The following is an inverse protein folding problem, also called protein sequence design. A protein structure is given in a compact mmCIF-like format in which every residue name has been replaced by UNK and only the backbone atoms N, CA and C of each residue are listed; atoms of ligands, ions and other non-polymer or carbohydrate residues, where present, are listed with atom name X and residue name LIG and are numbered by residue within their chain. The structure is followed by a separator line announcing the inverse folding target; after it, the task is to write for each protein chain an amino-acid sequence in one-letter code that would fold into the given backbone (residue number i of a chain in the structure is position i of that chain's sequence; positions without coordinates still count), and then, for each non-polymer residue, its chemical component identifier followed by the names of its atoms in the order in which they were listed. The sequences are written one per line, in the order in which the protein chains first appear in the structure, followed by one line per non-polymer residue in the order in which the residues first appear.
data_IF_282173114957
#
_entry.id   IF_282173114957
#
_cell.length_a   1.000
_cell.length_b   1.000
_cell.length_c   1.000
_cell.angle_alpha   90.00
_cell.angle_beta   90.00
_cell.angle_gamma   90.00
#
_symmetry.space_group_name_H-M   'P 1'
#
loop_
_entity.id
_entity.type
_entity.pdbx_description
1 polymer ?
#
# COMPACT_ATOMS: atom_id res chain seq x y z
N UNK A 1 5.18 5.66 -13.09
CA UNK A 1 5.37 4.62 -12.26
C UNK A 1 4.43 5.10 -11.11
N UNK A 2 3.73 3.68 -10.18
CA UNK A 2 3.05 4.03 -8.94
C UNK A 2 4.11 3.34 -7.78
N UNK A 3 4.15 3.84 -6.64
CA UNK A 3 4.61 2.93 -5.76
C UNK A 3 3.43 2.85 -4.50
N UNK A 4 3.30 1.29 -4.29
CA UNK A 4 2.98 0.42 -3.25
C UNK A 4 3.53 0.47 -1.79
N UNK A 5 3.11 1.37 -1.11
CA UNK A 5 4.11 1.04 0.51
C UNK A 5 2.92 0.31 1.40
N UNK A 6 3.33 -0.73 1.76
CA UNK A 6 2.39 -1.17 3.09
C UNK A 6 3.47 -1.23 4.47
N UNK A 7 2.99 0.29 5.25
CA UNK A 7 4.02 0.53 6.59
C UNK A 7 3.13 -0.44 7.55
N UNK A 8 4.21 -0.92 8.46
CA UNK A 8 3.75 -2.01 8.98
C UNK A 8 3.47 -1.70 10.73
N UNK A 9 2.28 -1.80 11.49
CA UNK A 9 2.48 -1.19 12.82
C UNK A 9 3.21 -1.52 14.17
N UNK A 10 4.22 -2.38 13.48
CA UNK A 10 5.11 -3.71 14.73
C UNK A 10 6.29 -2.98 14.79
N UNK A 11 7.03 -2.25 13.93
CA UNK A 11 8.19 -2.10 14.01
C UNK A 11 9.17 -3.07 12.65
N UNK A 12 8.10 -3.27 11.56
CA UNK A 12 8.86 -4.57 10.74
C UNK A 12 8.98 -3.62 9.42
N UNK A 13 9.68 -3.62 8.74
CA UNK A 13 10.29 -2.41 7.60
C UNK A 13 9.01 -2.95 6.61
N UNK A 14 8.83 -1.56 6.03
CA UNK A 14 7.86 -1.31 5.37
C UNK A 14 8.29 -2.34 3.82
N UNK A 15 7.03 -2.62 3.37
CA UNK A 15 7.00 -3.28 2.27
C UNK A 15 6.65 -2.67 0.80
N UNK A 16 7.76 -2.00 -0.03
CA UNK A 16 7.66 -1.05 -1.01
C UNK A 16 8.00 -1.86 -2.38
N UNK A 17 7.34 -1.46 -3.32
CA UNK A 17 7.01 -1.88 -5.00
C UNK A 17 6.94 -1.06 -5.08
N UNK A 18 7.24 -0.92 -6.85
CA UNK A 18 7.34 -0.24 -8.00
C UNK A 18 6.22 -0.71 -9.10
N UNK A 19 5.76 -0.51 -9.85
CA UNK A 19 4.37 -0.74 -10.75
C UNK A 19 4.51 0.52 -12.01
N UNK A 20 4.25 -0.04 -12.82
CA UNK A 20 4.05 0.85 -14.13
C UNK A 20 2.77 1.79 -13.98
N UNK A 21 1.78 1.32 -13.09
CA UNK A 21 0.66 1.86 -13.64
C UNK A 21 -0.27 1.75 -11.70
N UNK A 22 -1.64 2.45 -11.61
CA UNK A 22 -1.97 2.22 -10.80
C UNK A 22 -2.78 1.39 -10.14
N UNK A 23 -3.21 0.43 -11.58
CA UNK A 23 -4.14 -0.15 -11.52
C UNK A 23 -3.13 -1.67 -11.11
N UNK A 24 -2.18 -1.94 -11.78
CA UNK A 24 -1.07 -2.89 -11.65
C UNK A 24 -0.94 -2.97 -9.89
N UNK A 25 -0.47 -1.80 -9.14
CA UNK A 25 -0.35 -1.31 -7.79
C UNK A 25 -1.56 -1.79 -6.90
N UNK A 26 -2.47 -1.52 -7.45
CA UNK A 26 -3.70 -2.12 -6.42
C UNK A 26 -3.99 -3.72 -6.79
N UNK A 27 -3.82 -4.53 -7.91
CA UNK A 27 -3.77 -5.79 -7.93
C UNK A 27 -2.65 -6.50 -7.04
N UNK A 28 -1.62 -5.80 -7.08
CA UNK A 28 -0.79 -6.11 -5.85
C UNK A 28 -0.77 -5.83 -4.39
N UNK A 29 -1.84 -4.90 -4.25
CA UNK A 29 -2.49 -4.79 -2.85
C UNK A 29 -3.38 -5.73 -2.92
N UNK A 30 -4.32 -6.56 -3.84
CA UNK A 30 -5.18 -7.22 -3.36
C UNK A 30 -4.52 -8.23 -3.30
N UNK A 31 -3.54 -8.67 -3.89
CA UNK A 31 -2.95 -9.94 -3.75
C UNK A 31 -2.02 -10.37 -2.29
N UNK A 32 -1.92 -9.14 -1.97
CA UNK A 32 -1.12 -9.09 0.07
C UNK A 32 -2.26 -8.97 0.73
N UNK A 33 -3.78 -8.86 0.12
CA UNK A 33 -4.78 -8.67 1.35
C UNK A 33 -5.18 -10.14 1.32
N UNK A 34 -5.17 -10.73 0.38
CA UNK A 34 -5.77 -12.55 -0.10
C UNK A 34 -4.59 -13.28 0.87
N UNK A 35 -3.37 -12.61 0.79
CA UNK A 35 -2.00 -14.02 1.16
C UNK A 35 -2.50 -13.36 2.82
N UNK A 36 -2.56 -12.46 3.00
CA UNK A 36 -2.69 -11.98 4.99
C UNK A 36 -3.90 -12.11 5.61
N UNK A 37 -5.00 -12.14 5.14
CA UNK A 37 -6.23 -12.02 5.85
C UNK A 37 -6.69 -11.29 6.33
N UNK A 38 -6.92 -10.01 5.45
CA UNK A 38 -6.83 -8.81 5.79
C UNK A 38 -7.95 -7.79 5.02
N UNK A 39 -9.00 -7.19 5.60
CA UNK A 39 -9.85 -6.08 5.00
C UNK A 39 -8.53 -4.79 4.48
N UNK A 40 -8.92 -4.45 3.30
CA UNK A 40 -9.06 -2.39 3.26
C UNK A 40 -9.76 -1.70 3.76
N UNK A 41 -9.73 -1.00 4.65
CA UNK A 41 -10.66 0.25 5.10
C UNK A 41 -9.76 1.48 4.43
N UNK A 42 -10.77 2.24 3.71
CA UNK A 42 -10.39 3.24 2.55
C UNK A 42 -10.09 4.69 3.97
N UNK A 43 -8.64 5.30 3.90
CA UNK A 43 -8.67 6.38 4.73
C UNK A 43 -8.30 8.00 4.65
N UNK A 44 -7.86 7.85 3.07
CA UNK A 44 -7.59 8.93 2.08
C UNK A 44 -7.38 8.73 0.71
N UNK A 45 -8.34 9.12 0.06
CA UNK A 45 -8.56 8.64 -1.75
C UNK A 45 -8.56 9.87 -2.56
N UNK A 46 -7.19 10.40 -2.87
CA UNK A 46 -7.91 11.02 -4.28
C UNK A 46 -6.88 11.13 -5.45
N UNK A 47 -7.15 11.39 -6.50
CA UNK A 47 -6.37 11.32 -7.47
C UNK A 47 -4.82 10.87 -7.50
N UNK A 48 -3.93 11.31 -6.98
CA UNK A 48 -2.30 11.25 -7.04
C UNK A 48 -2.49 10.49 -5.62
N UNK A 49 -3.19 10.21 -4.47
CA UNK A 49 -2.75 9.34 -3.37
C UNK A 49 -4.22 8.79 -2.61
N UNK A 50 -4.20 7.12 -2.99
CA UNK A 50 -4.83 6.33 -2.63
C UNK A 50 -3.58 5.61 -0.77
N UNK A 51 -4.88 5.71 0.17
CA UNK A 51 -4.29 5.10 1.52
C UNK A 51 -5.48 4.46 1.62
N UNK A 52 -4.95 2.89 2.81
CA UNK A 52 -6.23 2.01 3.27
C UNK A 52 -5.03 1.67 4.56
N UNK A 53 -6.59 1.45 6.00
CA UNK A 53 -5.87 1.06 7.05
C UNK A 53 -6.29 -0.47 6.86
N UNK A 54 -5.36 -1.37 7.11
CA UNK A 54 -5.90 -2.87 6.11
C UNK A 54 -6.11 -3.70 7.60
N UNK A 55 -7.14 -3.82 8.20
CA UNK A 55 -7.53 -4.70 9.41
C UNK A 55 -7.52 -6.06 8.90
N UNK A 56 -6.83 -6.68 10.17
CA UNK A 56 -6.47 -8.02 10.43
C UNK A 56 -7.92 -8.92 10.45
N UNK A 57 -8.44 -9.60 9.65
CA UNK A 57 -9.54 -10.15 9.92
C UNK A 57 -9.33 -11.49 11.02
N UNK A 58 -7.89 -11.75 11.69
CA UNK A 58 -7.62 -12.46 12.62
C UNK A 58 -7.25 -11.48 14.36
N UNK A 59 -6.93 -10.72 13.96
CA UNK A 59 -7.13 -9.95 15.19
C UNK A 59 -7.72 -8.40 15.52
N UNK A 60 -9.01 -8.58 14.10
CA UNK A 60 -9.63 -7.20 14.15
C UNK A 60 -9.45 -6.26 14.70
N UNK A 61 -7.78 -5.94 14.26
CA UNK A 61 -7.28 -4.46 14.72
C UNK A 61 -6.82 -4.51 12.95
N UNK A 62 -6.10 -2.83 13.09
CA UNK A 62 -5.47 -1.97 12.01
C UNK A 62 -3.90 -2.94 12.20
N UNK A 63 -3.24 -3.46 11.23
CA UNK A 63 -1.95 -3.69 11.39
C UNK A 63 -1.05 -3.42 10.81
N UNK A 64 -1.57 -2.74 9.45
CA UNK A 64 -0.46 -2.01 8.01
C UNK A 64 -1.28 -1.14 7.90
N UNK A 65 -0.92 0.21 7.07
CA UNK A 65 -1.76 1.16 6.31
C UNK A 65 -0.69 0.76 5.19
N UNK A 66 -1.90 0.66 4.27
CA UNK A 66 -1.16 0.36 2.22
C UNK A 66 -1.28 2.09 1.92
N UNK A 67 -0.21 2.26 1.01
CA UNK A 67 -0.33 3.82 -0.05
C UNK A 67 0.08 3.22 -0.89
N UNK A 68 -0.70 3.96 -1.69
CA UNK A 68 -0.45 3.64 -3.67
C UNK A 68 -0.32 5.22 -3.91
N UNK A 69 0.63 5.68 -4.58
CA UNK A 69 0.85 6.72 -4.96
C UNK A 69 1.64 6.99 -6.35
N UNK A 70 1.70 8.20 -7.36
CA UNK A 70 2.73 8.09 -8.62
C UNK A 70 4.23 8.06 -7.93
N UNK A 71 5.10 7.22 -8.36
CA UNK A 71 6.23 7.48 -8.23
C UNK A 71 6.95 8.40 -9.25
N UNK A 72 7.27 9.56 -9.09
CA UNK A 72 8.23 10.23 -9.89
C UNK A 72 9.47 9.96 -9.05
N UNK A 73 10.55 8.94 -10.34
CA UNK A 73 12.15 8.36 -10.06
C UNK A 73 12.67 9.87 -9.76
N UNK A 74 13.37 10.58 -8.61
CA UNK A 74 13.94 11.44 -8.27
C UNK A 74 14.88 12.05 -9.27
N UNK A 75 14.37 13.62 -9.90
CA UNK A 75 15.70 13.68 -11.14
C UNK A 75 16.65 14.25 -10.41
N UNK A 76 17.02 13.70 -9.13
CA UNK A 76 18.65 14.45 -8.36
C UNK A 76 19.54 13.21 -8.23
N UNK A 77 19.86 12.80 -9.34
CA UNK A 77 21.83 12.42 -9.25
C UNK A 77 22.34 12.38 -10.50
N UNK A 78 22.24 13.93 -11.10
CA UNK A 78 23.34 14.50 -11.69
C UNK A 78 24.46 15.05 -11.44
#
# INVERSE_FOLDING_TARGET
MYRLTIDQAAHRPAVVSIHSDRTTAAAALADYLTAHDCDPVPNQLTDAHQSYDLVSLAEQRVIATATIEFHQPDARAA
#
